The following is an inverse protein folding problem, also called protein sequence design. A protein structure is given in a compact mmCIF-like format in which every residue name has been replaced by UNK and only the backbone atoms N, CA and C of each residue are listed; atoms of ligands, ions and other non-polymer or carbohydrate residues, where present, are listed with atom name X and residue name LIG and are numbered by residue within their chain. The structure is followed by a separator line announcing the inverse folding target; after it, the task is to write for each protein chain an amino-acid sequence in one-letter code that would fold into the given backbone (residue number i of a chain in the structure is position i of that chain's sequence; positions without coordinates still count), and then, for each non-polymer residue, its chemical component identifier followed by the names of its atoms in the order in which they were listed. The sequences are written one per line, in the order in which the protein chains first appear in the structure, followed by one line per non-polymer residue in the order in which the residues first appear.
data_IF_091706307514
#
_entry.id   IF_091706307514
#
_cell.length_a   1.000
_cell.length_b   1.000
_cell.length_c   1.000
_cell.angle_alpha   90.00
_cell.angle_beta   90.00
_cell.angle_gamma   90.00
#
_symmetry.space_group_name_H-M   'P 1'
#
loop_
_entity.id
_entity.type
_entity.pdbx_description
1 polymer ?
#
# COMPACT_ATOMS: atom_id res chain seq x y z
N UNK A 1 -21.38 -0.42 36.83
CA UNK A 1 -20.83 -0.89 37.72
C UNK A 1 -19.71 -1.72 37.13
N UNK A 2 -18.58 -1.43 37.73
CA UNK A 2 -16.85 -1.74 37.47
C UNK A 2 -16.74 -3.10 38.09
N UNK A 3 -15.92 -4.12 37.00
CA UNK A 3 -16.14 -5.30 37.37
C UNK A 3 -14.83 -5.36 37.86
N UNK A 4 -14.74 -6.43 39.11
CA UNK A 4 -13.33 -6.53 39.92
C UNK A 4 -12.61 -7.30 39.12
N UNK A 5 -12.63 -8.11 38.36
CA UNK A 5 -12.26 -9.01 37.66
C UNK A 5 -11.01 -7.67 37.27
N UNK A 6 -9.74 -8.56 37.69
CA UNK A 6 -8.47 -8.40 37.34
C UNK A 6 -7.87 -8.10 35.57
N UNK A 7 -8.46 -9.26 34.81
CA UNK A 7 -8.99 -9.31 33.26
C UNK A 7 -9.95 -8.03 32.52
N UNK A 8 -10.60 -7.34 33.52
CA UNK A 8 -11.60 -6.69 32.77
C UNK A 8 -11.50 -5.40 33.31
N UNK A 9 -10.12 -4.82 33.27
CA UNK A 9 -9.62 -3.32 33.75
C UNK A 9 -10.09 -3.04 31.96
N UNK A 10 -10.36 -1.52 31.47
CA UNK A 10 -10.03 -1.22 30.48
C UNK A 10 -9.09 -0.92 29.70
N UNK A 11 -9.18 -1.99 28.44
CA UNK A 11 -8.17 -1.53 27.70
C UNK A 11 -8.49 -0.70 26.67
N UNK A 12 -7.30 0.04 27.21
CA UNK A 12 -7.20 1.26 26.20
C UNK A 12 -6.41 1.24 24.81
N UNK A 13 -7.71 1.11 23.63
CA UNK A 13 -6.40 1.24 22.57
C UNK A 13 -5.48 2.50 22.00
N UNK A 14 -3.99 1.77 21.73
CA UNK A 14 -3.46 2.49 21.49
C UNK A 14 -3.52 2.98 19.97
N UNK A 15 -3.56 2.12 19.40
CA UNK A 15 -4.09 2.10 17.52
C UNK A 15 -5.27 1.31 17.59
N UNK A 16 -5.88 1.07 16.20
CA UNK A 16 -6.91 0.14 16.19
C UNK A 16 -6.44 -1.58 16.40
N UNK A 17 -4.72 -1.81 15.99
CA UNK A 17 -4.69 -2.90 15.90
C UNK A 17 -3.68 -3.33 17.33
N UNK A 18 -3.47 -2.33 18.11
CA UNK A 18 -2.95 -2.04 19.18
C UNK A 18 -3.43 -1.61 20.44
N UNK A 19 -3.27 -2.35 21.72
CA UNK A 19 -3.65 -2.20 23.27
C UNK A 19 -2.54 -1.98 24.32
N UNK A 20 -2.77 -0.93 25.09
CA UNK A 20 -2.04 -1.20 25.93
C UNK A 20 -2.20 -1.73 27.25
N UNK A 21 -1.65 -2.84 27.53
CA UNK A 21 -1.91 -4.03 28.28
C UNK A 21 -1.94 -3.18 29.81
N UNK A 22 -3.13 -3.96 30.91
CA UNK A 22 -2.96 -4.06 31.59
C UNK A 22 -1.60 -3.72 32.43
N UNK A 23 -1.52 -3.05 33.62
CA UNK A 23 -0.15 -3.29 34.43
C UNK A 23 0.26 -3.89 34.77
N UNK A 24 -0.87 -5.17 35.04
CA UNK A 24 -0.56 -6.50 35.31
C UNK A 24 -0.31 -7.77 34.42
N UNK A 25 -0.98 -7.47 33.05
CA UNK A 25 -0.44 -8.33 32.04
C UNK A 25 0.93 -7.51 31.50
N UNK A 26 1.21 -6.99 31.42
CA UNK A 26 2.56 -6.05 31.15
C UNK A 26 3.74 -6.79 32.17
N UNK A 27 3.38 -7.24 33.28
CA UNK A 27 4.27 -7.80 34.17
C UNK A 27 4.50 -9.29 33.73
N UNK A 28 3.15 -9.62 33.58
CA UNK A 28 3.35 -11.30 33.12
C UNK A 28 3.77 -11.40 31.57
N UNK A 29 3.74 -10.60 30.83
CA UNK A 29 3.97 -10.94 29.67
C UNK A 29 5.73 -10.55 29.62
N UNK A 30 6.51 -9.67 30.41
CA UNK A 30 7.72 -9.72 30.56
C UNK A 30 8.05 -10.30 32.24
N UNK A 31 7.41 -10.96 32.56
CA UNK A 31 8.13 -11.81 33.56
C UNK A 31 9.45 -12.41 33.18
N UNK A 32 10.32 -11.96 33.19
CA UNK A 32 11.73 -12.31 32.69
C UNK A 32 12.86 -11.37 33.39
N UNK A 33 12.50 -10.29 33.21
CA UNK A 33 13.36 -9.19 33.17
C UNK A 33 14.01 -8.59 34.20
N UNK A 34 15.05 -8.35 34.48
CA UNK A 34 15.89 -8.88 34.78
C UNK A 34 16.70 -9.81 35.75
N UNK A 35 17.16 -11.09 35.73
CA UNK A 35 17.94 -11.44 36.55
C UNK A 35 19.36 -10.26 36.73
N UNK A 36 19.83 -9.75 37.85
CA UNK A 36 21.12 -8.74 37.94
C UNK A 36 22.06 -9.20 37.72
N UNK A 37 22.42 -10.76 36.66
CA UNK A 37 23.83 -11.48 37.15
C UNK A 37 24.72 -11.35 35.88
N UNK A 38 24.59 -10.80 34.96
CA UNK A 38 24.93 -10.15 33.25
C UNK A 38 25.34 -11.16 32.46
N UNK A 39 24.93 -12.34 32.56
CA UNK A 39 25.11 -13.33 31.36
C UNK A 39 23.80 -12.99 30.20
N UNK A 40 24.45 -13.00 29.46
CA UNK A 40 23.11 -12.83 27.59
C UNK A 40 22.06 -13.37 27.84
N UNK A 41 21.13 -12.03 28.24
CA UNK A 41 20.10 -11.74 28.19
C UNK A 41 19.54 -11.43 26.85
N UNK A 42 18.55 -11.50 25.96
CA UNK A 42 17.96 -10.87 25.20
C UNK A 42 17.25 -9.84 26.12
N UNK A 43 17.92 -8.55 26.03
CA UNK A 43 17.35 -7.05 26.61
C UNK A 43 16.15 -6.59 25.80
N UNK A 44 15.15 -6.98 25.37
CA UNK A 44 13.93 -6.73 24.98
C UNK A 44 12.75 -6.43 26.14
N UNK A 45 11.62 -6.05 26.00
CA UNK A 45 10.48 -5.41 26.31
C UNK A 45 9.35 -5.40 25.42
N UNK A 46 7.90 -6.23 25.65
CA UNK A 46 6.57 -6.09 25.04
C UNK A 46 6.09 -4.81 25.42
N UNK A 47 6.17 -3.61 24.77
CA UNK A 47 5.09 -2.80 25.72
C UNK A 47 3.93 -2.33 25.38
N UNK A 48 3.28 -3.39 24.04
CA UNK A 48 2.03 -3.00 23.61
C UNK A 48 1.39 -3.96 23.34
N UNK A 49 0.38 -4.70 23.29
CA UNK A 49 -0.32 -5.72 22.94
C UNK A 49 -0.86 -5.23 21.60
N UNK A 50 -1.06 -6.43 20.63
CA UNK A 50 -1.85 -6.67 19.75
C UNK A 50 -3.27 -6.86 20.20
N UNK A 51 -4.29 -6.12 19.36
CA UNK A 51 -5.50 -6.30 20.32
C UNK A 51 -6.56 -7.66 19.44
N UNK A 52 -5.77 -8.91 19.39
CA UNK A 52 -6.30 -10.03 19.25
C UNK A 52 -4.72 -11.21 19.23
N UNK A 53 -4.68 -12.46 19.42
CA UNK A 53 -4.00 -13.03 20.00
C UNK A 53 -2.45 -12.92 18.86
N UNK A 54 -2.02 -12.17 18.81
CA UNK A 54 -0.53 -11.20 18.17
C UNK A 54 0.37 -10.63 18.75
N UNK A 55 1.19 -10.72 19.19
CA UNK A 55 2.35 -9.93 19.63
C UNK A 55 2.15 -8.77 19.20
N UNK A 56 2.87 -7.96 20.44
CA UNK A 56 2.53 -6.75 19.78
C UNK A 56 4.29 -5.76 19.48
N UNK A 57 4.31 -4.97 20.19
CA UNK A 57 6.14 -4.11 20.20
C UNK A 57 6.61 -4.61 21.21
N UNK A 58 7.71 -5.21 20.73
CA UNK A 58 9.12 -5.54 21.26
C UNK A 58 10.20 -4.51 20.65
N UNK A 59 10.38 -4.06 22.28
CA UNK A 59 11.67 -2.67 22.35
C UNK A 59 13.15 -3.79 23.01
N UNK A 60 14.01 -3.02 22.30
CA UNK A 60 15.10 -3.58 22.58
C UNK A 60 15.86 -2.64 23.76
N UNK A 61 15.95 -2.88 24.81
CA UNK A 61 16.55 -1.35 26.32
C UNK A 61 17.64 -1.28 25.89
N UNK A 62 18.27 -1.36 25.12
CA UNK A 62 19.81 -1.22 25.03
C UNK A 62 19.69 -0.18 23.89
N UNK A 63 19.35 -0.37 22.95
CA UNK A 63 19.36 0.31 21.46
C UNK A 63 17.93 1.10 21.44
N UNK A 64 17.06 0.82 21.78
CA UNK A 64 15.63 1.63 21.97
C UNK A 64 15.04 1.62 20.54
N UNK A 65 15.35 0.64 19.55
CA UNK A 65 14.89 -0.01 18.48
C UNK A 65 13.73 -0.60 18.83
N UNK A 66 12.60 -0.52 18.54
CA UNK A 66 11.65 -1.59 18.31
C UNK A 66 10.96 -2.13 17.39
N UNK A 67 10.25 -3.44 16.67
CA UNK A 67 9.80 -4.23 16.02
C UNK A 67 8.16 -4.71 16.53
N UNK A 68 7.18 -4.29 15.52
CA UNK A 68 5.79 -5.20 15.96
C UNK A 68 6.15 -6.69 15.34
N UNK A 69 6.10 -7.60 16.07
CA UNK A 69 5.83 -9.30 15.48
C UNK A 69 4.92 -9.98 16.01
N UNK A 70 4.69 -10.98 15.34
CA UNK A 70 3.37 -11.98 15.00
C UNK A 70 3.81 -13.66 16.11
N UNK A 71 5.41 -13.49 15.97
CA UNK A 71 6.18 -14.47 17.03
C UNK A 71 7.44 -14.12 17.56
N UNK A 72 7.86 -14.60 18.66
CA UNK A 72 9.04 -14.43 19.49
C UNK A 72 10.54 -14.78 18.68
N UNK A 73 10.36 -13.65 17.53
CA UNK A 73 11.75 -13.87 16.29
C UNK A 73 12.53 -12.79 16.24
N UNK A 74 12.83 -11.87 17.14
CA UNK A 74 13.47 -10.53 17.08
C UNK A 74 14.48 -10.71 16.17
N UNK A 75 15.15 -11.45 15.85
CA UNK A 75 16.07 -11.78 14.86
C UNK A 75 16.14 -12.10 13.20
N UNK A 76 14.74 -11.40 12.73
CA UNK A 76 14.06 -12.01 11.68
C UNK A 76 13.70 -10.70 10.97
N UNK A 77 13.58 -9.47 11.99
CA UNK A 77 12.92 -8.34 11.06
C UNK A 77 14.09 -6.66 11.03
N UNK A 78 13.87 -6.11 10.48
CA UNK A 78 14.47 -4.85 10.43
C UNK A 78 13.87 -4.18 12.08
N UNK A 79 14.27 -3.55 12.49
CA UNK A 79 13.96 -2.61 14.00
C UNK A 79 14.64 -1.15 13.26
N UNK A 80 12.98 -0.58 14.57
CA UNK A 80 13.23 1.36 14.14
C UNK A 80 13.50 1.73 15.65
N UNK A 81 13.30 2.88 15.72
CA UNK A 81 13.74 4.13 16.60
C UNK A 81 11.83 4.03 17.22
N UNK A 82 11.88 3.39 18.42
CA UNK A 82 10.46 3.89 19.07
C UNK A 82 9.68 5.00 18.84
N UNK A 83 10.42 6.13 18.39
CA UNK A 83 10.10 7.61 18.46
C UNK A 83 9.02 7.44 16.72
N UNK A 84 9.53 6.38 15.74
CA UNK A 84 9.37 6.57 14.70
C UNK A 84 7.79 5.79 14.06
N UNK A 85 7.29 4.84 15.24
CA UNK A 85 6.54 4.22 15.85
C UNK A 85 5.34 4.78 16.46
N UNK A 86 5.50 5.43 17.23
CA UNK A 86 4.41 6.90 17.79
C UNK A 86 4.41 7.47 17.44
N UNK A 87 5.32 8.60 16.41
CA UNK A 87 5.05 9.57 15.58
C UNK A 87 4.41 9.23 13.87
N UNK A 88 4.22 8.17 14.02
CA UNK A 88 2.88 7.58 13.01
C UNK A 88 1.91 7.73 13.79
N UNK A 89 1.83 6.71 14.57
CA UNK A 89 0.49 6.59 15.10
C UNK A 89 -0.18 8.07 15.70
N UNK A 90 0.40 9.14 15.83
CA UNK A 90 -0.19 10.60 16.58
C UNK A 90 -0.36 11.11 15.05
N UNK A 91 0.30 10.61 14.31
CA UNK A 91 0.11 11.43 13.12
C UNK A 91 -1.35 10.72 12.12
N UNK A 92 -1.46 9.75 12.53
CA UNK A 92 -2.76 9.03 12.11
C UNK A 92 -3.74 9.59 12.87
N UNK A 93 -3.65 9.45 14.10
CA UNK A 93 -4.72 10.46 14.49
C UNK A 93 -5.08 11.79 14.27
N UNK A 94 -4.06 12.72 14.59
CA UNK A 94 -3.79 13.71 14.20
C UNK A 94 -4.25 14.17 12.71
N UNK A 95 -4.91 13.36 12.01
CA UNK A 95 -5.26 13.32 10.54
C UNK A 95 -6.48 12.75 10.51
N UNK A 96 -6.90 12.52 11.43
CA UNK A 96 -8.41 11.76 11.57
C UNK A 96 -8.76 10.31 10.69
N UNK A 97 -7.25 9.73 10.43
CA UNK A 97 -7.11 8.56 9.80
C UNK A 97 -7.28 7.24 10.89
N UNK A 98 -6.65 7.57 12.02
CA UNK A 98 -7.09 6.70 13.16
C UNK A 98 -8.39 7.28 13.95
N UNK A 99 -9.58 6.88 14.75
CA UNK A 99 -10.54 7.93 15.26
C UNK A 99 -11.02 7.03 16.59
N UNK A 100 -10.84 7.77 17.67
CA UNK A 100 -11.32 7.21 18.66
C UNK A 100 -12.83 7.13 18.99
N UNK A 101 -12.96 5.59 19.85
CA UNK A 101 -14.57 5.55 19.71
C UNK A 101 -15.22 6.61 20.25
N UNK A 102 -15.95 6.65 20.29
CA UNK A 102 -17.37 7.38 20.52
C UNK A 102 -18.46 6.54 22.16
N UNK A 103 -18.66 7.31 22.75
CA UNK A 103 -19.40 7.02 24.22
C UNK A 103 -18.64 6.09 25.05
N UNK A 104 -19.99 5.43 25.51
CA UNK A 104 -19.38 4.12 27.08
C UNK A 104 -18.72 3.29 26.47
N UNK A 105 -18.45 3.61 24.65
CA UNK A 105 -17.37 2.31 24.36
C UNK A 105 -16.21 3.19 23.93
N UNK A 106 -15.47 4.10 25.07
CA UNK A 106 -14.18 4.98 25.24
C UNK A 106 -13.66 3.53 25.80
N UNK A 107 -14.05 2.66 26.46
CA UNK A 107 -13.59 1.32 26.64
C UNK A 107 -13.97 0.00 25.96
N UNK A 108 -13.52 0.65 24.22
CA UNK A 108 -13.82 -0.48 23.55
C UNK A 108 -12.59 -0.99 22.78
N UNK A 109 -12.82 -2.05 22.25
CA UNK A 109 -11.94 -2.93 21.42
C UNK A 109 -12.04 -2.24 19.81
N UNK A 110 -12.14 -1.19 19.37
CA UNK A 110 -12.38 -0.78 18.61
C UNK A 110 -12.12 0.52 17.95
N UNK A 111 -11.40 0.92 17.88
CA UNK A 111 -10.57 1.98 17.54
C UNK A 111 -10.51 1.93 15.78
N UNK A 112 -11.18 2.36 15.08
CA UNK A 112 -11.47 2.04 13.76
C UNK A 112 -10.61 3.16 12.79
N UNK A 113 -10.11 2.49 12.09
CA UNK A 113 -9.53 2.89 10.58
C UNK A 113 -9.83 3.52 9.34
N UNK A 114 -10.07 5.24 8.87
CA UNK A 114 -10.96 5.31 8.21
C UNK A 114 -10.09 5.12 6.65
N UNK A 115 -10.64 4.68 5.77
CA UNK A 115 -9.89 4.06 4.21
C UNK A 115 -9.67 5.12 3.96
N UNK A 116 -9.73 6.62 3.86
CA UNK A 116 -10.29 7.50 2.95
C UNK A 116 -9.85 8.74 3.69
N UNK A 117 -8.85 9.85 3.67
CA UNK A 117 -9.25 11.01 4.11
C UNK A 117 -8.65 12.27 2.97
N UNK A 118 -9.48 13.61 3.24
CA UNK A 118 -8.86 14.59 2.56
C UNK A 118 -7.33 14.36 2.37
N UNK A 119 -6.41 14.09 3.33
CA UNK A 119 -4.87 14.49 3.41
C UNK A 119 -4.44 13.42 2.26
N UNK A 120 -4.61 11.74 2.27
CA UNK A 120 -4.39 11.15 1.20
C UNK A 120 -4.65 11.42 -0.51
N UNK A 121 -5.56 12.37 -0.47
CA UNK A 121 -5.99 12.91 -1.58
C UNK A 121 -5.33 14.23 -2.10
N UNK A 122 -4.72 15.22 -0.85
CA UNK A 122 -3.78 15.98 -1.21
C UNK A 122 -2.43 15.49 -1.31
N UNK A 123 -2.01 14.23 -0.90
CA UNK A 123 -0.70 13.97 -1.18
C UNK A 123 -0.73 13.58 -2.28
N UNK A 124 -1.58 12.74 -3.16
CA UNK A 124 -1.53 11.87 -4.13
C UNK A 124 -1.63 12.90 -5.46
N UNK A 125 -2.37 13.74 -5.30
CA UNK A 125 -2.78 14.77 -6.20
C UNK A 125 -1.16 15.64 -6.63
N UNK A 126 -0.95 16.34 -5.03
CA UNK A 126 0.57 16.69 -5.16
C UNK A 126 1.66 15.77 -5.69
N UNK A 127 2.26 14.61 -5.56
CA UNK A 127 2.85 13.51 -6.03
C UNK A 127 2.34 13.28 -7.57
N UNK A 128 1.48 13.20 -8.27
CA UNK A 128 1.19 13.63 -9.30
C UNK A 128 0.91 14.39 -10.37
N UNK A 129 1.23 15.65 -9.43
CA UNK A 129 1.23 17.16 -10.29
C UNK A 129 3.00 17.41 -10.80
N UNK A 130 3.50 17.01 -9.17
CA UNK A 130 4.73 16.80 -9.44
C UNK A 130 5.63 16.13 -10.23
N UNK A 131 4.98 14.78 -10.68
CA UNK A 131 5.60 14.00 -11.58
C UNK A 131 5.13 14.84 -13.36
N UNK A 132 3.42 15.20 -13.33
CA UNK A 132 3.65 15.91 -14.54
C UNK A 132 4.51 17.05 -14.73
N UNK A 133 4.75 17.76 -13.60
CA UNK A 133 5.90 18.80 -14.01
C UNK A 133 7.48 18.23 -14.14
N UNK A 134 8.04 17.20 -13.71
CA UNK A 134 9.24 17.45 -13.90
C UNK A 134 8.69 16.43 -15.54
N UNK A 135 7.93 15.88 -15.87
CA UNK A 135 8.07 15.07 -17.11
C UNK A 135 7.90 16.37 -18.38
N UNK A 136 6.95 17.72 -17.80
CA UNK A 136 7.06 18.51 -18.58
C UNK A 136 8.80 19.46 -19.10
N UNK A 137 9.30 19.31 -18.04
CA UNK A 137 10.21 20.41 -17.77
C UNK A 137 11.39 19.65 -18.38
N UNK A 138 11.28 18.26 -18.43
CA UNK A 138 12.29 17.60 -19.35
C UNK A 138 11.87 17.23 -20.84
N UNK A 139 10.40 17.85 -21.10
CA UNK A 139 9.97 17.29 -22.89
C UNK A 139 10.90 18.18 -23.52
N UNK A 140 11.18 17.78 -24.96
CA UNK A 140 11.76 18.44 -26.02
C UNK A 140 10.75 19.71 -26.75
N UNK A 141 10.68 20.85 -26.50
CA UNK A 141 9.90 22.32 -26.93
C UNK A 141 9.02 22.24 -25.50
N UNK A 142 9.08 22.14 -24.40
CA UNK A 142 8.90 22.80 -23.43
C UNK A 142 8.52 24.48 -23.74
N UNK A 143 7.17 24.82 -24.25
CA UNK A 143 6.77 26.33 -24.15
C UNK A 143 5.20 26.18 -23.74
N UNK A 144 4.60 25.26 -23.91
CA UNK A 144 3.05 24.80 -23.24
C UNK A 144 3.38 25.12 -22.00
N UNK A 145 2.20 25.76 -21.19
CA UNK A 145 1.70 25.47 -19.96
C UNK A 145 0.96 24.23 -19.79
N UNK A 146 1.32 23.53 -18.97
CA UNK A 146 0.37 22.66 -18.28
C UNK A 146 -1.25 23.19 -18.45
N UNK A 147 -2.23 22.42 -18.74
CA UNK A 147 -3.25 23.14 -18.81
C UNK A 147 -4.27 23.20 -17.37
N UNK A 148 -4.55 24.44 -16.64
CA UNK A 148 -5.00 24.47 -15.72
C UNK A 148 -6.18 23.85 -14.91
N UNK A 149 -7.06 23.13 -16.12
CA UNK A 149 -7.65 22.40 -15.86
C UNK A 149 -7.86 21.52 -15.07
N UNK A 150 -8.29 20.90 -13.56
CA UNK A 150 -8.46 19.93 -13.11
C UNK A 150 -9.68 19.25 -13.86
N UNK A 151 -9.74 18.17 -14.08
CA UNK A 151 -10.41 16.52 -14.17
C UNK A 151 -9.76 15.63 -15.40
N UNK A 152 -9.26 14.41 -14.98
CA UNK A 152 -9.44 13.37 -15.53
C UNK A 152 -10.43 13.14 -16.49
N UNK A 153 -11.63 12.87 -16.02
CA UNK A 153 -12.96 12.64 -16.26
C UNK A 153 -14.03 13.65 -15.63
N UNK A 154 -15.21 13.68 -16.24
CA UNK A 154 -16.19 14.86 -15.38
C UNK A 154 -17.24 13.79 -14.77
N UNK A 155 -17.96 14.29 -13.87
CA UNK A 155 -18.68 13.93 -13.27
C UNK A 155 -19.77 12.81 -13.63
N UNK A 156 -19.97 13.24 -14.67
CA UNK A 156 -21.12 12.31 -15.54
C UNK A 156 -20.60 10.72 -15.85
N UNK A 157 -19.06 10.77 -16.21
CA UNK A 157 -18.65 9.26 -16.81
C UNK A 157 -18.48 9.18 -14.80
N UNK A 158 -18.18 9.54 -14.15
CA UNK A 158 -17.78 8.76 -12.99
C UNK A 158 -19.21 7.91 -12.17
N UNK A 159 -20.30 9.25 -12.28
CA UNK A 159 -21.81 8.68 -11.97
C UNK A 159 -22.19 7.51 -12.60
N UNK A 160 -21.85 7.54 -13.70
CA UNK A 160 -22.04 6.14 -14.87
C UNK A 160 -21.95 5.03 -14.19
N UNK A 161 -20.65 4.91 -14.08
CA UNK A 161 -19.67 3.42 -13.54
C UNK A 161 -19.91 3.35 -11.92
N UNK A 162 -20.31 4.35 -11.56
CA UNK A 162 -20.29 4.31 -9.94
C UNK A 162 -19.00 4.14 -9.42
N UNK A 163 -18.43 5.03 -9.91
CA UNK A 163 -16.77 5.33 -8.94
C UNK A 163 -16.97 6.52 -7.50
N UNK A 164 -16.69 5.71 -6.89
CA UNK A 164 -17.10 6.49 -4.97
C UNK A 164 -15.58 6.39 -4.83
N UNK A 165 -15.62 7.25 -3.29
CA UNK A 165 -14.42 7.18 -2.56
C UNK A 165 -13.11 8.14 -3.21
N UNK A 166 -11.97 7.85 -2.67
CA UNK A 166 -10.60 8.44 -3.23
C UNK A 166 -10.74 8.35 -4.93
N UNK A 167 -10.72 7.06 -5.28
CA UNK A 167 -11.18 6.92 -7.09
C UNK A 167 -11.15 8.42 -7.81
N UNK A 168 -12.61 8.47 -7.47
CA UNK A 168 -13.64 9.57 -7.91
C UNK A 168 -12.95 10.72 -7.52
N UNK A 169 -12.35 11.16 -6.29
CA UNK A 169 -11.73 12.51 -6.09
C UNK A 169 -10.36 12.45 -6.64
N UNK A 170 -9.85 11.96 -6.89
CA UNK A 170 -8.20 11.72 -7.67
C UNK A 170 -8.93 12.14 -9.15
N UNK A 171 -9.76 11.45 -9.80
CA UNK A 171 -10.30 11.67 -11.18
C UNK A 171 -11.03 12.77 -11.55
N UNK A 172 -11.80 13.67 -10.15
CA UNK A 172 -11.77 14.94 -10.73
C UNK A 172 -11.22 16.50 -10.66
N UNK A 173 -9.88 15.63 -9.46
CA UNK A 173 -8.94 17.15 -9.29
C UNK A 173 -7.60 16.58 -10.27
N UNK A 174 -7.42 15.92 -10.54
CA UNK A 174 -5.96 15.33 -11.51
C UNK A 174 -6.24 16.28 -12.62
N UNK A 175 -4.85 16.62 -12.97
CA UNK A 175 -4.70 17.87 -13.87
C UNK A 175 -4.71 16.39 -15.41
N UNK A 176 -5.40 17.19 -16.52
CA UNK A 176 -4.53 16.71 -17.77
C UNK A 176 -3.58 17.24 -18.09
N UNK A 177 -2.55 16.44 -18.10
CA UNK A 177 -1.26 17.39 -19.10
C UNK A 177 -1.22 17.22 -20.59
N UNK A 178 -0.76 17.84 -21.41
CA UNK A 178 -0.67 17.70 -22.80
C UNK A 178 0.09 16.35 -23.98
N UNK A 179 0.78 15.43 -22.34
CA UNK A 179 0.85 14.32 -23.49
C UNK A 179 0.81 12.93 -22.82
N UNK A 180 1.14 11.83 -23.74
CA UNK A 180 0.48 10.62 -23.51
C UNK A 180 0.76 9.75 -22.54
N UNK A 181 2.43 9.45 -22.31
CA UNK A 181 2.77 8.79 -21.30
C UNK A 181 3.67 9.27 -20.05
N UNK A 182 2.72 8.74 -18.73
CA UNK A 182 3.40 9.28 -17.97
C UNK A 182 4.40 8.39 -17.12
N UNK A 183 4.57 7.15 -17.51
CA UNK A 183 5.22 6.56 -17.32
C UNK A 183 5.81 5.79 -18.25
N UNK A 184 6.88 4.75 -18.59
CA UNK A 184 7.27 3.81 -19.74
C UNK A 184 5.83 2.79 -19.63
N UNK A 185 5.52 3.13 -21.15
CA UNK A 185 4.45 2.34 -21.83
C UNK A 185 2.81 2.88 -20.97
N UNK A 186 2.91 3.33 -19.98
CA UNK A 186 1.96 3.80 -19.20
C UNK A 186 1.34 5.30 -19.99
N UNK A 187 0.04 4.77 -20.58
CA UNK A 187 -0.90 6.38 -20.56
C UNK A 187 -1.97 6.46 -19.80
N UNK A 188 -1.52 8.23 -20.06
CA UNK A 188 -2.85 9.06 -19.56
C UNK A 188 -4.70 8.52 -20.20
N UNK A 189 -5.35 8.36 -19.43
CA UNK A 189 -6.32 7.56 -20.08
C UNK A 189 -7.48 8.85 -20.56
N UNK A 190 -7.69 8.46 -22.00
CA UNK A 190 -9.09 9.55 -22.54
C UNK A 190 -10.22 9.15 -21.86
N UNK A 191 -11.09 10.10 -21.83
CA UNK A 191 -12.70 9.88 -21.29
C UNK A 191 -13.25 8.78 -22.26
N UNK A 192 -13.55 8.79 -23.57
CA UNK A 192 -13.51 7.93 -24.93
C UNK A 192 -13.35 6.16 -24.51
N UNK A 193 -11.83 6.49 -24.23
CA UNK A 193 -11.35 4.62 -23.88
C UNK A 193 -11.67 4.39 -22.41
N UNK A 194 -11.47 5.25 -21.28
CA UNK A 194 -12.68 4.43 -20.12
C UNK A 194 -13.50 4.00 -20.29
N UNK A 195 -14.50 5.08 -20.86
CA UNK A 195 -15.81 4.86 -21.02
C UNK A 195 -16.06 3.29 -21.98
N UNK A 196 -15.55 3.34 -23.30
CA UNK A 196 -15.27 1.74 -24.20
C UNK A 196 -15.18 0.85 -23.44
N UNK A 197 -14.00 0.52 -22.32
CA UNK A 197 -13.50 -0.05 -21.42
C UNK A 197 -14.27 -0.55 -20.41
N UNK A 198 -14.91 0.40 -19.90
CA UNK A 198 -15.89 0.09 -18.56
C UNK A 198 -17.48 -0.42 -19.28
N UNK A 199 -17.62 -0.30 -20.50
CA UNK A 199 -18.42 -0.52 -21.15
C UNK A 199 -18.58 -2.20 -21.42
N UNK A 200 -17.43 -1.85 -22.07
CA UNK A 200 -17.11 -3.60 -22.69
C UNK A 200 -16.75 -4.66 -21.27
N UNK A 201 -16.28 -4.32 -19.92
CA UNK A 201 -16.32 -5.07 -18.90
C UNK A 201 -17.54 -5.00 -18.61
N UNK A 202 -18.65 -4.47 -18.74
CA UNK A 202 -19.68 -4.54 -17.88
C UNK A 202 -20.76 -5.72 -18.18
N UNK A 203 -20.82 -6.33 -16.83
CA UNK A 203 -21.21 -7.95 -16.96
C UNK A 203 -20.98 -9.24 -17.41
N UNK A 204 -19.12 -8.90 -17.77
CA UNK A 204 -18.17 -9.61 -17.83
C UNK A 204 -17.93 -10.54 -16.56
N UNK A 205 -16.89 -11.57 -16.56
CA UNK A 205 -17.09 -12.40 -15.45
C UNK A 205 -15.97 -11.56 -14.80
N UNK A 206 -15.12 -10.97 -15.36
CA UNK A 206 -14.38 -9.89 -14.18
C UNK A 206 -14.79 -9.08 -13.55
N UNK A 207 -16.26 -8.32 -14.25
CA UNK A 207 -17.28 -7.10 -13.34
C UNK A 207 -17.89 -8.14 -12.20
N UNK A 208 -18.60 -9.61 -12.55
CA UNK A 208 -19.24 -10.16 -11.77
C UNK A 208 -18.31 -10.69 -10.89
N UNK A 209 -17.49 -11.28 -11.17
CA UNK A 209 -16.50 -11.43 -10.00
C UNK A 209 -16.08 -10.52 -8.81
N UNK A 210 -15.18 -9.36 -9.08
CA UNK A 210 -15.06 -7.70 -8.35
C UNK A 210 -16.33 -7.67 -7.65
N UNK A 211 -17.55 -7.59 -8.54
CA UNK A 211 -18.90 -7.24 -7.76
C UNK A 211 -19.85 -7.92 -6.65
N UNK A 212 -18.80 -9.18 -6.79
CA UNK A 212 -19.96 -10.35 -5.87
C UNK A 212 -19.98 -9.97 -4.56
N UNK A 213 -21.18 -10.17 -3.59
CA UNK A 213 -21.48 -10.15 -2.38
C UNK A 213 -20.69 -9.40 -1.45
N UNK A 214 -20.50 -8.34 -1.58
CA UNK A 214 -20.17 -7.24 0.07
C UNK A 214 -18.25 -7.13 -0.14
N UNK A 215 -17.62 -7.38 -1.77
CA UNK A 215 -16.00 -6.31 -1.77
C UNK A 215 -15.77 -5.50 -1.85
N UNK A 216 -17.08 -4.35 -2.58
CA UNK A 216 -17.54 -3.30 -2.95
C UNK A 216 -18.14 -2.40 -1.51
N UNK A 217 -17.25 -2.46 -0.71
CA UNK A 217 -17.78 -1.82 0.71
C UNK A 217 -18.16 0.04 0.29
N UNK A 218 -18.79 0.15 1.62
CA UNK A 218 -19.33 1.76 0.95
C UNK A 218 -18.30 2.37 2.02
N UNK A 219 -18.20 3.76 1.24
CA UNK A 219 -17.37 4.82 2.51
C UNK A 219 -17.10 5.19 3.98
N UNK A 220 -19.11 4.87 3.75
CA UNK A 220 -18.98 4.92 5.37
C UNK A 220 -19.35 3.62 6.23
N UNK A 221 -19.66 2.24 5.36
CA UNK A 221 -19.60 1.41 5.93
C UNK A 221 -18.48 1.36 7.51
N UNK A 222 -18.60 1.27 8.78
CA UNK A 222 -18.19 0.38 9.51
C UNK A 222 -17.70 -0.73 9.17
N UNK A 223 -16.31 -0.65 8.89
CA UNK A 223 -15.63 -2.50 8.44
C UNK A 223 -15.47 -3.21 9.82
N UNK A 224 -16.13 -4.12 10.25
CA UNK A 224 -15.98 -5.07 11.47
C UNK A 224 -14.90 -6.92 10.40
N UNK A 225 -13.65 -6.49 10.82
CA UNK A 225 -12.96 -7.42 10.89
C UNK A 225 -13.94 -8.73 10.26
N UNK A 226 -14.23 -9.31 9.02
CA UNK A 226 -14.46 -10.81 9.01
C UNK A 226 -13.25 -11.81 9.38
N UNK A 227 -12.68 -11.85 10.46
CA UNK A 227 -11.32 -12.33 10.66
C UNK A 227 -11.24 -14.03 10.13
N UNK A 228 -12.29 -14.75 9.76
CA UNK A 228 -11.81 -15.40 8.45
C UNK A 228 -11.82 -15.36 6.84
N UNK A 229 -11.30 -14.67 6.69
CA UNK A 229 -10.64 -13.95 5.32
C UNK A 229 -9.24 -14.04 5.58
N UNK A 230 -8.81 -14.61 6.69
CA UNK A 230 -7.05 -14.63 6.96
C UNK A 230 -6.32 -15.38 6.29
N UNK A 231 -6.49 -16.19 5.24
CA UNK A 231 -5.89 -16.93 4.39
C UNK A 231 -6.14 -16.73 2.74
N UNK A 232 -6.84 -15.63 2.85
CA UNK A 232 -7.04 -14.79 0.89
C UNK A 232 -6.10 -14.07 0.62
N UNK A 233 -4.88 -13.60 -0.27
CA UNK A 233 -4.16 -13.29 -0.35
C UNK A 233 -4.88 -11.82 -1.30
N UNK A 234 -6.33 -11.85 -1.24
CA UNK A 234 -7.07 -10.73 -1.90
C UNK A 234 -7.78 -10.01 -0.88
N UNK A 235 -6.65 -9.11 0.47
CA UNK A 235 -7.93 -8.26 1.28
C UNK A 235 -8.00 -7.05 0.61
N UNK A 236 -8.38 -7.38 -0.90
CA UNK A 236 -9.18 -5.87 -1.50
C UNK A 236 -10.40 -5.63 -1.72
N UNK A 237 -10.55 -4.33 -1.23
CA UNK A 237 -12.24 -3.76 -1.11
C UNK A 237 -12.25 -3.13 -1.88
N UNK A 238 -13.35 -3.02 -2.78
CA UNK A 238 -13.40 -1.48 -4.20
C UNK A 238 -13.48 -2.53 -5.46
N UNK A 239 -13.61 -1.17 -6.56
CA UNK A 239 -13.02 -2.29 -7.62
C UNK A 239 -12.16 -1.76 -7.94
N UNK A 240 -11.06 -2.92 -8.89
CA UNK A 240 -9.67 -2.64 -9.23
C UNK A 240 -9.81 -1.96 -10.72
N UNK A 241 -9.55 -0.58 -11.05
CA UNK A 241 -9.48 -0.40 -12.13
C UNK A 241 -8.20 0.42 -12.58
N UNK A 242 -7.97 0.67 -14.58
CA UNK A 242 -6.63 0.84 -14.63
C UNK A 242 -6.80 2.71 -14.50
N UNK A 243 -5.69 3.03 -13.59
CA UNK A 243 -5.36 4.49 -13.17
C UNK A 243 -4.41 4.85 -14.50
N UNK A 244 -3.94 4.16 -15.00
CA UNK A 244 -2.56 4.42 -16.12
C UNK A 244 -2.31 3.10 -16.83
N UNK A 245 -3.55 2.83 -18.04
CA UNK A 245 -3.48 2.33 -19.09
C UNK A 245 -1.94 0.96 -19.65
N UNK A 246 -1.68 0.15 -19.62
CA UNK A 246 -0.75 -0.49 -20.40
C UNK A 246 -0.75 -1.27 -21.94
N UNK A 247 -0.10 -2.02 -22.34
CA UNK A 247 -0.74 -3.09 -23.24
C UNK A 247 -1.40 -3.81 -22.81
N UNK A 248 -1.44 -4.92 -23.82
CA UNK A 248 -2.37 -6.29 -23.09
C UNK A 248 -1.07 -7.12 -22.01
N UNK A 249 -1.49 -8.21 -21.29
CA UNK A 249 -1.02 -9.15 -20.54
C UNK A 249 -0.24 -9.51 -21.79
N UNK A 250 0.92 -10.09 -21.71
CA UNK A 250 1.22 -10.86 -22.99
C UNK A 250 1.45 -12.50 -21.90
N UNK A 251 2.10 -12.27 -20.80
CA UNK A 251 2.15 -13.60 -20.31
C UNK A 251 1.80 -13.58 -18.65
N UNK A 252 1.54 -14.80 -17.94
CA UNK A 252 1.09 -14.49 -16.78
C UNK A 252 1.92 -15.88 -16.19
N UNK A 253 2.42 -15.38 -14.95
CA UNK A 253 3.40 -16.19 -14.43
C UNK A 253 2.11 -17.18 -13.05
N UNK A 254 2.39 -18.44 -12.93
CA UNK A 254 1.60 -19.27 -12.24
C UNK A 254 0.90 -18.48 -10.75
N UNK A 255 2.08 -17.83 -10.18
CA UNK A 255 1.69 -17.05 -8.61
C UNK A 255 0.43 -15.76 -9.09
N UNK A 256 0.99 -15.43 -9.93
CA UNK A 256 -0.04 -14.48 -10.62
C UNK A 256 -1.66 -14.72 -10.85
N UNK A 257 -1.50 -15.98 -11.26
CA UNK A 257 -2.77 -17.14 -11.97
C UNK A 257 -3.36 -17.10 -11.25
N UNK A 258 -2.93 -17.74 -10.04
CA UNK A 258 -3.71 -18.55 -8.82
C UNK A 258 -3.95 -17.38 -7.94
N UNK A 259 -3.96 -15.93 -7.74
CA UNK A 259 -4.32 -15.34 -7.09
C UNK A 259 -5.13 -13.91 -7.83
N UNK A 260 -4.15 -13.24 -9.11
CA UNK A 260 -4.49 -12.02 -9.35
C UNK A 260 -5.04 -11.83 -10.71
N UNK A 261 -4.62 -12.35 -11.55
CA UNK A 261 -5.29 -13.05 -13.53
C UNK A 261 -6.87 -12.09 -13.77
N UNK A 262 -7.48 -12.68 -12.61
CA UNK A 262 -9.39 -12.40 -12.60
C UNK A 262 -9.25 -11.10 -12.12
N UNK A 263 -8.63 -9.98 -11.73
CA UNK A 263 -8.90 -8.35 -11.93
C UNK A 263 -8.36 -7.25 -12.63
N UNK A 264 -7.72 -7.89 -13.76
CA UNK A 264 -7.28 -6.74 -14.63
C UNK A 264 -8.36 -6.52 -15.91
N UNK A 265 -9.17 -5.79 -16.01
CA UNK A 265 -10.02 -5.14 -17.18
C UNK A 265 -9.63 -5.09 -18.15
N UNK A 266 -10.10 -6.61 -19.14
CA UNK A 266 -9.49 -7.10 -20.25
C UNK A 266 -8.33 -7.51 -20.39
N UNK A 267 -7.71 -7.93 -19.42
CA UNK A 267 -6.62 -8.22 -19.75
C UNK A 267 -5.43 -7.30 -20.08
N UNK A 268 -5.41 -5.99 -19.26
CA UNK A 268 -4.58 -5.18 -19.78
C UNK A 268 -3.67 -4.56 -18.31
N UNK A 269 -2.70 -4.58 -18.95
CA UNK A 269 -1.52 -3.95 -17.70
C UNK A 269 -1.77 -2.71 -17.49
N UNK A 270 -0.79 -2.70 -16.50
CA UNK A 270 -0.73 -0.96 -16.16
C UNK A 270 -1.12 -0.29 -14.53
N UNK A 271 -0.59 0.71 -14.15
CA UNK A 271 -1.09 0.90 -12.73
C UNK A 271 -2.58 0.88 -12.69
N UNK A 272 -2.92 0.32 -11.48
CA UNK A 272 -4.44 -0.30 -11.01
C UNK A 272 -4.31 0.37 -10.17
N UNK A 273 -6.17 1.37 -9.70
CA UNK A 273 -6.51 1.54 -8.37
C UNK A 273 -6.36 0.13 -7.73
N UNK A 274 -6.26 0.04 -6.56
CA UNK A 274 -6.10 -1.61 -5.64
C UNK A 274 -6.94 -1.30 -4.24
N UNK A 275 -7.77 -0.63 -3.42
CA UNK A 275 -8.16 -0.20 -2.51
C UNK A 275 -8.22 -1.28 -2.02
N UNK A 276 -7.65 -1.49 -0.45
CA UNK A 276 -7.81 -2.15 0.06
C UNK A 276 -8.12 -2.32 2.15
N UNK A 277 -8.38 -2.94 2.76
CA UNK A 277 -9.23 -3.13 3.88
C UNK A 277 -8.90 -1.55 4.74
N UNK A 278 -7.58 -1.00 4.76
CA UNK A 278 -6.84 -0.10 5.01
C UNK A 278 -6.85 1.24 4.19
N UNK A 279 -6.36 1.39 2.89
CA UNK A 279 -6.22 2.49 2.11
C UNK A 279 -6.97 2.49 0.75
N UNK A 280 -7.30 3.21 0.72
CA UNK A 280 -8.77 3.41 -0.95
C UNK A 280 -7.59 3.89 -1.97
N UNK A 281 -6.56 4.49 -1.63
CA UNK A 281 -5.91 5.13 -2.32
C UNK A 281 -4.17 4.17 -2.97
N UNK A 282 -4.70 2.68 -2.35
CA UNK A 282 -3.39 1.56 -2.55
C UNK A 282 -3.64 1.74 -3.73
N UNK A 283 -2.65 0.98 -4.76
CA UNK A 283 -2.45 1.07 -5.63
C UNK A 283 -2.08 -0.31 -6.56
N UNK A 284 -1.94 -1.20 -7.29
CA UNK A 284 -0.90 -2.10 -8.05
C UNK A 284 -0.85 -2.05 -9.66
N UNK A 285 0.89 -1.77 -9.68
CA UNK A 285 1.32 -1.92 -11.43
C UNK A 285 1.53 -3.54 -11.03
N UNK A 286 0.79 -3.75 -12.25
CA UNK A 286 0.74 -5.20 -13.16
C UNK A 286 1.53 -4.95 -14.64
N UNK A 287 2.27 -5.78 -14.77
CA UNK A 287 3.19 -5.40 -16.02
C UNK A 287 2.46 -6.50 -17.10
N UNK A 288 3.29 -6.41 -18.36
CA UNK A 288 2.41 -7.28 -19.13
C UNK A 288 3.09 -8.84 -19.42
N UNK A 289 4.44 -8.83 -18.67
CA UNK A 289 5.46 -9.94 -18.65
C UNK A 289 5.74 -9.54 -16.92
N UNK A 290 5.75 -11.38 -16.45
CA UNK A 290 6.39 -11.15 -15.21
C UNK A 290 7.86 -10.83 -15.08
N UNK A 291 8.33 -10.44 -13.79
CA UNK A 291 9.58 -9.70 -13.62
C UNK A 291 10.39 -10.56 -12.07
N UNK A 292 11.23 -10.59 -11.98
CA UNK A 292 12.12 -10.94 -10.80
C UNK A 292 13.72 -12.45 -10.91
N UNK A 293 13.30 -12.75 -12.00
CA UNK A 293 14.08 -14.12 -12.73
C UNK A 293 15.03 -13.59 -11.97
N UNK A 294 15.87 -12.78 -12.16
CA UNK A 294 17.24 -12.48 -11.60
C UNK A 294 17.49 -12.38 -10.11
N UNK A 295 16.52 -12.50 -9.44
CA UNK A 295 16.25 -12.17 -7.61
C UNK A 295 16.74 -11.09 -7.31
N UNK A 296 16.30 -9.81 -8.26
CA UNK A 296 17.08 -8.28 -7.92
C UNK A 296 15.66 -7.70 -7.66
N UNK A 297 14.79 -8.10 -7.83
CA UNK A 297 13.08 -6.98 -7.67
C UNK A 297 12.73 -7.40 -5.88
N UNK A 298 13.02 -6.65 -5.26
CA UNK A 298 12.93 -6.80 -3.51
C UNK A 298 11.90 -5.93 -3.55
N UNK A 299 10.81 -6.10 -2.19
CA UNK A 299 9.75 -5.35 -1.69
C UNK A 299 10.84 -4.12 -0.73
N UNK A 300 9.81 -3.16 -0.27
CA UNK A 300 10.20 -2.06 -0.02
C UNK A 300 10.93 -2.20 1.30
N UNK A 301 10.71 -3.57 2.05
CA UNK A 301 10.80 -3.82 3.55
C UNK A 301 10.54 -5.85 3.53
N UNK A 302 11.27 -6.39 2.99
CA UNK A 302 10.83 -7.28 3.13
C UNK A 302 10.92 -8.54 3.83
N UNK A 303 10.51 -9.16 4.02
CA UNK A 303 10.43 -10.45 5.52
C UNK A 303 12.09 -10.53 5.46
N UNK A 304 12.59 -11.30 6.96
CA UNK A 304 14.21 -11.75 6.42
C UNK A 304 13.85 -13.18 6.11
N UNK A 305 12.92 -14.00 6.18
CA UNK A 305 12.80 -14.99 5.30
C UNK A 305 12.35 -14.96 3.64
N UNK A 306 13.41 -14.22 2.76
CA UNK A 306 14.14 -14.27 1.92
C UNK A 306 15.05 -14.93 1.87
N UNK A 307 15.17 -16.19 1.99
CA UNK A 307 16.32 -16.90 2.33
C UNK A 307 17.38 -16.50 1.02
N UNK A 308 18.25 -15.92 2.00
CA UNK A 308 19.57 -15.39 1.07
C UNK A 308 20.39 -17.04 0.78
N UNK A 309 20.12 -18.00 1.89
CA UNK A 309 20.09 -19.46 1.22
C UNK A 309 19.94 -20.23 0.46
N UNK A 310 18.31 -19.91 -0.34
CA UNK A 310 18.51 -20.82 -1.16
C UNK A 310 18.40 -20.32 -2.80
N UNK A 311 19.16 -20.91 -3.91
CA UNK A 311 19.94 -20.68 -4.77
C UNK A 311 18.92 -20.69 -5.90
N UNK A 312 17.53 -21.17 -5.86
CA UNK A 312 16.51 -20.68 -6.32
C UNK A 312 15.99 -19.37 -6.20
N UNK A 313 15.52 -18.70 -7.14
CA UNK A 313 14.43 -17.60 -7.00
C UNK A 313 13.06 -18.04 -6.43
N UNK A 314 12.28 -18.16 -5.52
CA UNK A 314 11.12 -18.21 -5.25
C UNK A 314 9.57 -18.17 -6.32
N UNK A 315 8.88 -18.69 -6.89
CA UNK A 315 8.46 -18.78 -7.76
C UNK A 315 7.08 -17.11 -7.32
N UNK A 316 7.08 -16.97 -6.24
CA UNK A 316 6.10 -15.90 -5.53
C UNK A 316 7.06 -14.59 -5.72
N UNK A 317 8.38 -14.47 -6.23
CA UNK A 317 9.44 -13.24 -6.50
C UNK A 317 9.01 -12.74 -8.17
N UNK A 318 8.58 -14.04 -8.99
CA UNK A 318 8.32 -14.33 -10.23
C UNK A 318 6.97 -13.52 -11.02
N UNK A 319 6.60 -12.31 -10.51
CA UNK A 319 5.57 -12.21 -10.95
C UNK A 319 4.98 -10.99 -11.90
N UNK A 320 4.25 -10.73 -12.29
CA UNK A 320 3.54 -9.79 -12.89
C UNK A 320 3.15 -8.59 -12.04
N UNK A 321 3.19 -8.58 -11.03
CA UNK A 321 2.58 -7.49 -9.89
C UNK A 321 3.65 -7.61 -8.36
N UNK A 322 4.86 -7.99 -8.43
CA UNK A 322 5.89 -7.98 -7.65
C UNK A 322 6.26 -6.54 -7.58
N UNK A 323 6.54 -5.69 -8.47
CA UNK A 323 7.04 -4.45 -8.63
C UNK A 323 6.63 -3.61 -7.64
N UNK A 324 7.00 -1.90 -6.95
CA UNK A 324 6.77 -1.63 -5.87
C UNK A 324 5.75 -2.18 -4.82
N UNK A 325 5.95 -2.83 -4.32
CA UNK A 325 5.48 -3.75 -3.29
C UNK A 325 6.08 -3.23 -1.92
N UNK A 326 5.31 -3.10 -0.77
CA UNK A 326 6.07 -2.30 0.71
C UNK A 326 6.48 -3.71 1.44
N UNK A 327 6.16 -5.04 1.20
CA UNK A 327 6.03 -6.01 1.44
C UNK A 327 5.86 -6.21 2.72
N UNK A 328 7.03 -6.13 4.53
CA UNK A 328 6.25 -5.85 5.93
C UNK A 328 5.92 -4.91 6.36
N UNK A 329 4.79 -4.45 6.87
CA UNK A 329 4.66 -3.57 7.08
C UNK A 329 4.94 -3.44 8.88
N UNK A 330 5.65 -3.15 9.47
CA UNK A 330 5.84 -3.02 10.65
C UNK A 330 5.11 -2.58 12.08
N UNK A 331 4.17 -1.27 11.98
CA UNK A 331 3.58 -0.61 12.46
C UNK A 331 2.55 -0.57 11.89
N UNK A 332 1.74 -0.78 10.75
CA UNK A 332 0.00 -1.17 10.35
C UNK A 332 -0.13 -2.32 9.99
N UNK A 333 -1.31 -2.88 9.68
CA UNK A 333 -1.72 -3.71 8.99
C UNK A 333 -1.47 -3.94 7.44
N UNK A 334 -1.17 -5.21 7.05
CA UNK A 334 -1.07 -5.43 5.86
C UNK A 334 -1.45 -4.69 4.87
N UNK A 335 -0.87 -3.92 4.07
CA UNK A 335 -1.47 -2.89 3.11
C UNK A 335 -1.06 -3.16 1.36
N UNK A 336 -1.36 -2.04 0.58
CA UNK A 336 -0.66 -2.20 -0.88
C UNK A 336 0.39 -0.57 -0.52
N UNK A 337 1.00 -0.07 -1.65
CA UNK A 337 1.43 0.95 -1.93
C UNK A 337 0.63 2.05 -2.17
N UNK A 338 0.73 3.14 -1.21
CA UNK A 338 -0.15 4.40 -1.76
C UNK A 338 -0.38 4.82 -2.82
N UNK A 339 -0.29 5.53 -3.47
CA UNK A 339 -0.14 5.92 -5.21
C UNK A 339 0.93 7.17 -5.18
N UNK A 340 0.63 8.17 -3.90
CA UNK A 340 1.65 9.11 -4.35
C UNK A 340 2.88 8.65 -4.18
N UNK A 341 3.57 7.11 -2.95
CA UNK A 341 4.77 6.44 -2.92
C UNK A 341 5.23 6.08 -4.75
N UNK A 342 4.24 5.52 -6.08
CA UNK A 342 4.92 4.81 -7.31
C UNK A 342 4.98 6.13 -7.53
N UNK A 343 4.40 7.72 -8.05
CA UNK A 343 4.28 8.80 -8.89
C UNK A 343 5.49 9.42 -8.11
N UNK A 344 5.92 9.49 -6.91
CA UNK A 344 7.19 10.15 -6.46
C UNK A 344 8.54 9.39 -6.62
N UNK A 345 8.96 8.04 -6.77
CA UNK A 345 9.33 7.15 -7.37
C UNK A 345 9.81 7.41 -8.71
N UNK A 346 8.73 7.76 -9.47
CA UNK A 346 8.65 7.95 -10.82
C UNK A 346 8.89 9.05 -11.67
N UNK A 347 8.67 9.91 -10.47
CA UNK A 347 9.47 11.19 -10.45
C UNK A 347 10.77 11.59 -10.46
N UNK A 348 11.36 10.76 -9.26
CA UNK A 348 12.48 10.62 -9.29
C UNK A 348 13.63 9.88 -10.46
N UNK A 349 12.94 9.04 -10.77
CA UNK A 349 13.62 8.53 -12.45
C UNK A 349 13.42 9.09 -13.56
N UNK A 350 12.28 10.32 -13.69
CA UNK A 350 12.15 10.78 -14.67
C UNK A 350 13.71 12.41 -14.11
N UNK A 351 13.96 12.55 -12.76
CA UNK A 351 14.41 13.68 -12.70
C UNK A 351 16.20 13.52 -12.62
N UNK A 352 16.22 12.23 -11.95
CA UNK A 352 17.73 11.66 -12.33
C UNK A 352 17.76 11.26 -13.52
N UNK A 353 16.44 11.29 -14.62
CA UNK A 353 17.36 10.92 -16.16
C UNK A 353 17.57 9.40 -16.65
N UNK A 354 17.23 8.74 -15.55
CA UNK A 354 17.06 7.17 -15.94
C UNK A 354 15.98 7.07 -16.98
N UNK A 355 14.97 7.75 -16.65
CA UNK A 355 13.64 7.60 -17.58
C UNK A 355 13.77 9.25 -18.64
N UNK A 356 14.16 8.69 -20.07
CA UNK A 356 13.89 9.30 -20.80
C UNK A 356 12.51 9.94 -21.39
N UNK A 357 12.76 11.29 -22.10
CA UNK A 357 11.25 12.23 -21.93
C UNK A 357 11.26 13.01 -23.23
N UNK A 358 10.29 12.32 -24.43
CA UNK A 358 10.16 13.07 -25.04
C UNK A 358 9.02 14.00 -25.37
N UNK A 359 8.67 14.19 -26.68
CA UNK A 359 7.11 15.05 -27.13
C UNK A 359 6.25 14.26 -26.58
N UNK A 360 5.84 13.46 -26.49
CA UNK A 360 4.29 12.57 -25.73
C UNK A 360 4.35 12.12 -24.42
N UNK A 361 5.65 12.39 -23.67
CA UNK A 361 6.13 12.31 -22.21
C UNK A 361 6.97 10.92 -22.32
N UNK A 362 7.14 10.59 -21.22
CA UNK A 362 7.92 9.02 -20.57
C UNK A 362 8.08 8.66 -21.68
N UNK A 363 9.58 8.10 -22.60
CA UNK A 363 9.65 7.09 -23.46
C UNK A 363 10.04 5.77 -23.19
N UNK A 364 10.19 4.92 -23.92
CA UNK A 364 10.03 3.42 -23.93
C UNK A 364 8.42 3.08 -23.66
N UNK A 365 8.38 1.86 -23.66
CA UNK A 365 7.67 0.65 -23.28
C UNK A 365 7.89 0.39 -21.50
N UNK A 366 6.73 -0.76 -21.39
CA UNK A 366 6.68 -1.16 -19.97
C UNK A 366 8.10 -2.18 -19.57
N UNK A 367 8.50 -2.63 -21.09
CA UNK A 367 9.62 -3.29 -20.72
C UNK A 367 11.04 -2.61 -19.96
N UNK A 368 10.96 -1.49 -19.80
CA UNK A 368 12.12 -0.53 -19.03
C UNK A 368 11.23 -0.97 -17.63
N UNK A 369 10.72 -1.25 -17.17
CA UNK A 369 10.59 -1.72 -15.56
C UNK A 369 10.93 -3.51 -15.71
N UNK A 370 11.96 -3.56 -16.55
CA UNK A 370 12.78 -4.92 -16.15
C UNK A 370 14.18 -4.30 -15.62
N UNK A 371 14.55 -3.03 -15.82
CA UNK A 371 15.81 -2.59 -15.01
C UNK A 371 15.59 -2.77 -13.09
N UNK A 372 14.17 -3.29 -13.15
CA UNK A 372 14.55 -3.48 -11.36
C UNK A 372 14.60 -4.75 -11.29
N UNK A 373 14.90 -5.37 -12.30
CA UNK A 373 15.56 -7.16 -11.87
C UNK A 373 17.00 -7.21 -12.22
N UNK A 374 17.94 -5.80 -12.14
CA UNK A 374 19.17 -5.67 -12.74
C UNK A 374 19.73 -5.27 -11.58
N UNK A 375 20.70 -5.45 -10.97
CA UNK A 375 21.61 -5.21 -10.09
C UNK A 375 21.79 -3.89 -9.79
N UNK A 376 22.41 -2.93 -10.71
CA UNK A 376 22.85 -1.48 -11.02
C UNK A 376 21.59 -0.93 -10.34
N UNK A 377 20.38 -0.74 -11.73
CA UNK A 377 19.44 -0.10 -11.38
C UNK A 377 18.09 -0.69 -10.10
N UNK A 378 18.10 -2.14 -9.25
CA UNK A 378 17.53 -2.44 -8.87
C UNK A 378 16.68 -1.41 -7.38
N UNK A 379 17.85 -0.86 -7.13
CA UNK A 379 17.54 0.46 -5.57
C UNK A 379 16.61 1.14 -6.29
N UNK A 380 16.62 2.04 -7.79
CA UNK A 380 15.72 2.72 -8.42
C UNK A 380 14.62 2.83 -8.21
N UNK A 381 14.33 1.25 -8.00
CA UNK A 381 12.88 1.07 -8.30
C UNK A 381 12.05 0.51 -6.96
N UNK A 382 12.82 0.82 -5.97
CA UNK A 382 12.57 0.17 -4.99
C UNK A 382 11.88 0.95 -4.03
N UNK A 383 10.34 0.64 -3.10
CA UNK A 383 9.86 1.23 -2.24
C UNK A 383 10.67 1.74 -0.77
N UNK A 384 10.19 2.30 0.02
CA UNK A 384 10.72 2.37 1.56
C UNK A 384 9.69 1.34 2.00
N UNK A 385 9.89 1.52 3.43
CA UNK A 385 8.75 0.61 4.10
C UNK A 385 7.69 1.35 4.16
N UNK A 386 6.74 0.71 4.82
CA UNK A 386 5.29 1.41 4.50
C UNK A 386 4.48 2.45 5.36
N UNK A 387 5.67 3.00 5.59
CA UNK A 387 5.55 4.35 6.51
C UNK A 387 6.78 5.65 6.14
N UNK A 388 6.13 6.89 5.96
CA UNK A 388 7.27 7.66 6.07
C UNK A 388 7.86 7.69 7.48
N UNK A 389 9.23 8.24 7.30
CA UNK A 389 10.20 8.20 8.48
C UNK A 389 10.31 9.56 8.44
#
# INVERSE_FOLDING_TARGET
MISNDPRSSPVMNFAPHLCMPNPNEFWALNGGLPDLSGKEHENWVVLYLATEEELGIYMDLDTHLCTWQREVMPWMRTWYPLQTALQLWLNLYESDKFQPSVGLEAISNTAYHRRYIAADLTRDLKAYHNLLVAIQDRSPGSTASISNKPGLFDEEILDRFRISGFLRDFLLNARRPNFMYIAPGLQIPSATWFQETLDADQGSERYNFVRRDGKVLRDDEPWEPDWMQRGSSSNWVGEPLPLFPGPKIESVSAAFERENVKFPVNKISGLYSWPDLISQDAVRLILPNPIGDNGWVRDGNPDAITDADTEDVPESLVNNDSLYQYGWCPFLLSHGPHLSMILDNWRQLVDTGEWSVGSDGVEGGMEVFRHADVEEHAISYRLTACFDG
#
